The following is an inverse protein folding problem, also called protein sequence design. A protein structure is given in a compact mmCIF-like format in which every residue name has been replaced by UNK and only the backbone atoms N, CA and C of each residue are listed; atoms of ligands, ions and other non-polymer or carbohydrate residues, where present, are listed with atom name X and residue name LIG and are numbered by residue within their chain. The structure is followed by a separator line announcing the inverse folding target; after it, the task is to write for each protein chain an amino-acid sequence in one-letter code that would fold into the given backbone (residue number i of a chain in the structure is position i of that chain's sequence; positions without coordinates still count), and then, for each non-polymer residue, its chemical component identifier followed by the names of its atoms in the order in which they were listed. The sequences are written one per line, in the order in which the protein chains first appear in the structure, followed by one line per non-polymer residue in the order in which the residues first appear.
data_IF_505720272030
#
_entry.id   IF_505720272030
#
_cell.length_a   1.000
_cell.length_b   1.000
_cell.length_c   1.000
_cell.angle_alpha   90.00
_cell.angle_beta   90.00
_cell.angle_gamma   90.00
#
_symmetry.space_group_name_H-M   'P 1'
#
loop_
_entity.id
_entity.type
_entity.pdbx_description
1 polymer ?
#
# COMPACT_ATOMS: atom_id res chain seq x y z
N UNK A 1 -6.61 16.85 -29.64
CA UNK A 1 -5.01 16.92 -29.83
C UNK A 1 -3.91 15.62 -29.25
N UNK A 2 -3.72 14.48 -29.64
CA UNK A 2 -3.55 13.53 -28.83
C UNK A 2 -2.52 12.94 -28.33
N UNK A 3 -2.23 13.15 -27.09
CA UNK A 3 -0.51 13.29 -26.93
C UNK A 3 -0.17 11.30 -26.42
N UNK A 4 0.32 11.45 -27.25
CA UNK A 4 1.01 9.83 -27.40
C UNK A 4 2.07 9.74 -26.40
N UNK A 5 2.19 9.52 -25.00
CA UNK A 5 3.46 8.98 -24.66
C UNK A 5 4.25 7.78 -24.68
N UNK A 6 5.63 8.38 -25.32
CA UNK A 6 6.22 7.31 -25.89
C UNK A 6 6.61 7.03 -24.86
N UNK A 7 6.94 5.22 -24.59
CA UNK A 7 7.23 5.01 -23.50
C UNK A 7 8.91 4.67 -23.96
N UNK A 8 9.69 4.84 -23.78
CA UNK A 8 11.48 4.86 -24.14
C UNK A 8 12.00 3.44 -23.20
N UNK A 9 11.62 2.06 -24.38
CA UNK A 9 12.07 1.07 -23.77
C UNK A 9 13.81 1.23 -24.05
N UNK A 10 14.59 1.68 -22.93
CA UNK A 10 16.51 1.20 -22.70
C UNK A 10 16.66 0.46 -22.81
N UNK A 11 16.82 -0.70 -23.64
CA UNK A 11 17.56 -2.13 -23.87
C UNK A 11 19.16 -1.47 -24.19
N UNK A 12 20.02 -1.50 -22.54
CA UNK A 12 21.35 -1.40 -22.67
C UNK A 12 21.75 -2.23 -23.65
N UNK A 13 22.03 -2.73 -24.88
CA UNK A 13 22.89 -3.68 -25.14
C UNK A 13 24.54 -3.36 -24.66
N UNK A 14 25.24 -3.91 -23.94
CA UNK A 14 26.47 -3.76 -24.13
C UNK A 14 27.11 -4.98 -24.74
N UNK A 15 27.80 -4.26 -25.65
CA UNK A 15 28.87 -4.66 -26.65
C UNK A 15 30.23 -5.02 -25.85
N UNK A 16 30.73 -6.21 -25.51
CA UNK A 16 31.66 -7.14 -25.20
C UNK A 16 32.94 -6.95 -26.11
N UNK A 17 33.85 -6.17 -26.45
CA UNK A 17 35.02 -5.54 -26.96
C UNK A 17 36.14 -7.16 -26.16
N UNK A 18 36.33 -7.95 -27.11
CA UNK A 18 37.14 -9.41 -26.79
C UNK A 18 38.69 -9.26 -26.78
N UNK A 19 39.35 -8.77 -25.67
CA UNK A 19 40.82 -8.59 -25.66
C UNK A 19 40.96 -10.44 -25.12
N UNK A 20 42.12 -11.08 -25.87
CA UNK A 20 42.47 -12.57 -25.72
C UNK A 20 43.13 -12.42 -24.41
N UNK A 21 42.71 -13.29 -23.14
CA UNK A 21 43.78 -14.14 -22.65
C UNK A 21 43.48 -13.61 -21.05
N UNK A 22 42.40 -14.17 -20.69
CA UNK A 22 42.20 -14.76 -19.06
C UNK A 22 40.78 -14.76 -19.03
N UNK A 23 40.34 -16.33 -19.12
CA UNK A 23 38.91 -16.47 -18.87
C UNK A 23 38.65 -15.88 -17.53
N UNK A 24 38.47 -14.70 -17.27
CA UNK A 24 37.24 -14.28 -15.60
C UNK A 24 36.04 -14.77 -15.75
N UNK A 25 35.83 -15.93 -15.11
CA UNK A 25 34.07 -16.15 -15.35
C UNK A 25 33.14 -15.53 -14.47
N UNK A 26 32.79 -14.30 -15.30
CA UNK A 26 32.25 -12.81 -15.08
C UNK A 26 30.78 -13.64 -14.42
N UNK A 27 30.67 -13.68 -13.36
CA UNK A 27 29.28 -14.39 -12.80
C UNK A 27 28.28 -13.12 -12.62
N UNK A 28 27.49 -13.14 -13.69
CA UNK A 28 25.96 -12.15 -14.22
C UNK A 28 25.20 -12.83 -13.04
N UNK A 29 24.73 -11.54 -12.07
CA UNK A 29 23.40 -12.12 -12.06
C UNK A 29 22.49 -11.02 -11.94
N UNK A 30 21.11 -11.70 -12.15
CA UNK A 30 19.94 -11.32 -11.95
C UNK A 30 19.42 -10.79 -11.73
N UNK A 31 18.53 -9.88 -11.60
CA UNK A 31 16.96 -9.70 -10.46
C UNK A 31 16.19 -8.79 -11.04
N UNK A 32 14.97 -9.79 -10.92
CA UNK A 32 13.65 -8.72 -11.52
C UNK A 32 13.16 -8.06 -10.52
N UNK A 33 13.10 -6.63 -11.12
CA UNK A 33 12.14 -6.09 -10.42
C UNK A 33 10.66 -5.63 -11.08
N UNK A 34 9.48 -5.96 -10.04
CA UNK A 34 8.19 -5.84 -10.66
C UNK A 34 7.89 -4.75 -10.03
N UNK A 35 7.04 -4.32 -10.98
CA UNK A 35 6.87 -2.63 -11.44
C UNK A 35 5.46 -2.85 -11.37
N UNK A 36 4.23 -2.78 -10.60
CA UNK A 36 3.40 -2.43 -10.26
C UNK A 36 2.63 -0.94 -10.41
N UNK A 37 1.53 -0.59 -10.93
CA UNK A 37 0.46 0.10 -11.18
C UNK A 37 -0.85 -0.25 -10.73
N UNK A 38 -1.11 0.48 -9.46
CA UNK A 38 -2.62 0.28 -9.12
C UNK A 38 -3.16 1.76 -9.09
N UNK A 39 -4.11 2.00 -9.80
CA UNK A 39 -4.91 3.23 -9.69
C UNK A 39 -6.10 3.56 -8.77
N UNK A 40 -6.23 1.82 -8.02
CA UNK A 40 -7.41 1.87 -7.00
C UNK A 40 -7.02 2.23 -5.87
N UNK A 41 -6.59 3.34 -4.87
CA UNK A 41 -6.35 3.59 -3.85
C UNK A 41 -7.61 4.50 -3.15
N UNK A 42 -8.32 4.06 -3.66
CA UNK A 42 -10.27 4.95 -2.95
C UNK A 42 -11.24 3.78 -2.90
N UNK A 43 -11.69 3.91 -2.31
CA UNK A 43 -13.14 2.86 -1.72
C UNK A 43 -14.20 4.11 -1.55
N UNK A 44 -15.04 3.98 -2.99
CA UNK A 44 -16.11 4.68 -3.37
C UNK A 44 -17.79 4.54 -2.12
N UNK A 45 -18.43 5.40 -2.27
CA UNK A 45 -19.61 5.61 -1.69
C UNK A 45 -20.15 4.34 -2.36
N UNK A 46 -20.32 2.81 -1.02
CA UNK A 46 -20.93 1.45 -1.17
C UNK A 46 -22.16 1.65 -1.79
N UNK A 47 -23.30 2.05 -0.74
CA UNK A 47 -24.37 2.62 -1.01
C UNK A 47 -25.20 3.21 -2.28
N UNK A 48 -24.11 4.06 -3.01
CA UNK A 48 -24.61 4.57 -4.28
C UNK A 48 -23.56 4.46 -5.54
N UNK A 49 -23.29 3.17 -6.03
CA UNK A 49 -21.84 3.08 -6.51
C UNK A 49 -22.10 3.55 -7.86
N UNK A 50 -22.93 3.63 -8.68
CA UNK A 50 -23.34 4.35 -9.64
C UNK A 50 -23.41 5.76 -9.97
N UNK A 51 -23.40 6.72 -9.30
CA UNK A 51 -23.70 7.86 -8.52
C UNK A 51 -22.63 8.65 -7.16
N UNK A 52 -21.59 7.69 -6.95
CA UNK A 52 -20.69 8.08 -5.57
C UNK A 52 -21.10 9.78 -5.22
N UNK A 53 -21.20 9.86 -4.07
CA UNK A 53 -21.01 11.31 -3.05
C UNK A 53 -19.72 11.69 -2.85
N UNK A 54 -19.41 10.47 -2.52
CA UNK A 54 -18.01 10.35 -1.51
C UNK A 54 -17.15 9.36 -1.91
N UNK A 55 -16.00 9.27 -1.34
CA UNK A 55 -14.87 8.23 -1.04
C UNK A 55 -13.87 8.55 -0.25
N UNK A 56 -13.42 7.15 0.36
CA UNK A 56 -12.49 7.27 1.17
C UNK A 56 -11.21 6.66 0.58
N UNK A 57 -10.00 7.66 0.51
CA UNK A 57 -9.04 7.26 0.15
C UNK A 57 -7.75 6.35 1.25
N UNK A 58 -7.17 5.91 0.63
CA UNK A 58 -6.49 4.37 1.12
C UNK A 58 -5.27 4.40 0.65
N UNK A 59 -4.20 3.06 1.30
CA UNK A 59 -2.97 3.31 1.21
C UNK A 59 -3.24 2.25 -0.36
N UNK A 60 -1.99 3.04 -1.45
CA UNK A 60 -2.25 2.18 -2.66
C UNK A 60 -1.26 1.15 -2.21
N UNK A 61 -0.37 0.69 -1.85
CA UNK A 61 0.32 -0.53 -1.30
C UNK A 61 1.78 0.20 0.06
N UNK A 62 1.97 -0.73 0.85
CA UNK A 62 2.97 -0.64 1.41
C UNK A 62 4.13 -1.38 1.43
N UNK A 63 5.36 -0.69 1.14
CA UNK A 63 6.32 -1.38 0.45
C UNK A 63 7.46 -1.50 1.72
N UNK A 64 7.91 -1.89 2.67
CA UNK A 64 9.23 -1.98 3.54
C UNK A 64 10.55 -2.43 2.36
N UNK A 65 11.79 -1.66 2.90
CA UNK A 65 12.73 -2.44 2.73
C UNK A 65 13.88 -1.96 3.75
N UNK A 66 15.46 -2.48 3.35
CA UNK A 66 16.28 -2.21 4.23
C UNK A 66 16.46 -1.19 5.14
N UNK A 67 16.42 0.07 4.13
CA UNK A 67 16.37 1.19 4.54
C UNK A 67 15.50 2.17 4.45
N UNK A 68 13.89 1.16 4.36
CA UNK A 68 12.52 2.01 4.73
C UNK A 68 11.76 1.37 5.54
N UNK A 69 11.70 1.67 6.91
CA UNK A 69 10.92 0.29 7.83
C UNK A 69 9.32 1.47 8.18
N UNK A 70 9.26 2.46 7.42
CA UNK A 70 8.01 2.77 8.04
C UNK A 70 6.94 3.32 6.14
N UNK A 71 6.04 3.18 6.40
CA UNK A 71 4.91 3.84 5.57
C UNK A 71 3.76 4.51 5.81
N UNK A 72 3.64 5.09 5.08
CA UNK A 72 2.00 5.55 5.56
C UNK A 72 0.66 5.29 5.32
N UNK A 73 -0.07 4.61 6.31
CA UNK A 73 -0.89 4.10 5.95
C UNK A 73 -2.44 5.29 6.31
N UNK A 74 -2.47 6.09 6.25
CA UNK A 74 -3.58 7.25 6.60
C UNK A 74 -4.80 7.26 5.47
N UNK A 75 -5.78 7.25 6.28
CA UNK A 75 -7.04 7.25 5.35
C UNK A 75 -7.86 8.54 5.43
N UNK A 76 -8.42 8.59 4.38
CA UNK A 76 -9.22 10.42 4.27
C UNK A 76 -10.73 10.03 3.11
N UNK A 77 -11.20 11.34 4.26
CA UNK A 77 -12.57 11.05 3.52
C UNK A 77 -12.71 12.39 2.32
N UNK A 78 -12.86 12.10 0.55
CA UNK A 78 -12.90 12.92 0.23
C UNK A 78 -14.09 13.14 -0.86
N UNK A 79 -14.10 13.95 -1.97
CA UNK A 79 -14.81 14.15 -3.10
C UNK A 79 -14.57 13.29 -3.73
N UNK A 80 -15.41 12.98 -4.85
CA UNK A 80 -15.10 12.06 -5.92
C UNK A 80 -14.12 12.40 -6.73
N UNK A 81 -13.77 13.99 -6.98
CA UNK A 81 -12.54 14.71 -7.90
C UNK A 81 -11.40 14.05 -7.07
N UNK A 82 -11.15 13.44 -5.65
CA UNK A 82 -10.17 13.35 -4.97
C UNK A 82 -9.52 14.82 -3.88
N UNK A 83 -10.59 15.81 -4.27
CA UNK A 83 -10.25 16.45 -3.47
C UNK A 83 -11.16 16.55 -1.98
N UNK A 84 -10.57 17.52 -0.58
CA UNK A 84 -10.90 16.99 0.69
C UNK A 84 -12.31 17.00 0.79
N UNK A 85 -13.42 16.47 1.26
CA UNK A 85 -14.71 16.33 1.58
C UNK A 85 -15.29 17.80 1.71
N UNK A 86 -16.27 18.04 1.50
CA UNK A 86 -16.96 19.39 1.54
C UNK A 86 -18.43 19.00 1.62
N UNK A 87 -18.99 17.94 1.27
CA UNK A 87 -20.36 17.68 1.14
C UNK A 87 -21.11 17.72 2.58
N UNK A 88 -22.66 16.98 2.46
CA UNK A 88 -23.37 16.77 4.00
C UNK A 88 -22.65 16.22 4.62
N UNK A 89 -23.06 16.03 6.36
CA UNK A 89 -22.71 15.80 7.47
C UNK A 89 -22.95 14.20 6.89
N UNK A 90 -22.08 13.09 7.51
CA UNK A 90 -21.85 11.63 7.14
C UNK A 90 -21.01 11.29 8.41
N UNK A 91 -21.01 9.98 8.60
CA UNK A 91 -20.64 9.48 9.52
C UNK A 91 -19.92 7.65 8.70
N UNK A 92 -18.27 7.62 8.44
CA UNK A 92 -18.16 6.64 7.59
C UNK A 92 -17.42 5.70 8.98
N UNK A 93 -17.84 4.55 9.20
CA UNK A 93 -16.48 4.04 9.70
C UNK A 93 -15.61 3.08 8.83
N UNK A 94 -14.48 3.02 9.34
CA UNK A 94 -13.23 2.43 8.35
C UNK A 94 -12.63 1.40 9.38
N UNK A 95 -12.78 0.22 8.85
CA UNK A 95 -11.97 -0.80 9.14
C UNK A 95 -11.05 -1.19 8.45
N UNK A 96 -9.67 -2.42 9.08
CA UNK A 96 -8.50 -2.66 8.68
C UNK A 96 -8.52 -4.18 8.74
N UNK A 97 -8.47 -5.40 7.67
CA UNK A 97 -7.54 -6.56 8.40
C UNK A 97 -6.78 -7.09 7.83
N UNK A 98 -6.01 -7.70 8.38
CA UNK A 98 -4.74 -8.73 8.00
C UNK A 98 -4.99 -9.48 7.38
N UNK A 99 -4.30 -10.11 6.25
CA UNK A 99 -4.45 -11.33 6.13
C UNK A 99 -3.58 -12.80 6.63
N UNK A 100 -2.89 -12.42 7.31
CA UNK A 100 -1.33 -12.90 8.06
C UNK A 100 -1.34 -12.13 9.02
N UNK A 101 -2.16 -11.83 10.00
CA UNK A 101 -1.78 -11.58 11.52
C UNK A 101 -1.03 -10.08 11.40
N UNK A 102 -0.87 -9.58 10.60
CA UNK A 102 0.20 -8.24 10.45
C UNK A 102 1.48 -9.26 10.36
N UNK A 103 1.92 -9.99 8.87
CA UNK A 103 2.85 -10.92 9.09
C UNK A 103 3.32 -10.84 7.64
N UNK A 104 4.67 -10.66 7.15
CA UNK A 104 4.42 -10.63 5.87
C UNK A 104 5.15 -11.89 5.91
N UNK A 105 4.84 -12.98 5.20
CA UNK A 105 5.15 -14.40 4.93
C UNK A 105 5.94 -14.67 3.25
N UNK A 106 6.72 -15.89 3.43
CA UNK A 106 7.33 -16.58 2.07
C UNK A 106 7.52 -17.52 3.09
N UNK A 107 6.95 -18.84 2.13
CA UNK A 107 6.73 -20.48 2.62
C UNK A 107 6.72 -20.43 4.29
N UNK A 108 7.46 -20.52 4.84
CA UNK A 108 8.02 -20.65 6.59
C UNK A 108 8.53 -19.51 6.73
N UNK A 109 8.63 -18.43 6.20
CA UNK A 109 9.75 -17.36 7.00
C UNK A 109 8.46 -16.24 7.25
N UNK A 110 8.48 -15.52 8.61
CA UNK A 110 7.43 -14.59 8.13
C UNK A 110 8.39 -13.58 9.47
N UNK A 111 7.81 -12.22 8.86
CA UNK A 111 8.23 -10.88 9.43
C UNK A 111 7.77 -10.31 9.63
N UNK A 112 7.14 -9.94 11.16
CA UNK A 112 6.48 -8.92 11.50
C UNK A 112 6.10 -7.67 11.29
N UNK A 113 5.46 -6.69 11.02
CA UNK A 113 5.27 -5.17 11.12
C UNK A 113 4.20 -4.62 11.94
N UNK A 114 4.00 -3.73 12.28
CA UNK A 114 2.81 -3.23 13.17
C UNK A 114 2.06 -2.03 11.81
N UNK A 115 0.63 -1.73 12.38
CA UNK A 115 -0.10 -0.75 11.84
C UNK A 115 -0.82 -0.23 12.75
N UNK A 116 -0.71 1.04 13.07
CA UNK A 116 -0.86 1.66 13.90
C UNK A 116 -2.16 3.18 13.49
N UNK A 117 -2.71 3.68 14.14
CA UNK A 117 -3.43 4.66 14.06
C UNK A 117 -3.74 5.19 15.37
N UNK A 118 -3.21 6.64 15.44
CA UNK A 118 -2.81 7.34 16.57
C UNK A 118 -2.38 6.08 17.80
N UNK A 119 -2.85 6.19 18.74
CA UNK A 119 -2.41 5.46 19.60
C UNK A 119 -3.07 3.71 19.52
N UNK A 120 -3.80 3.62 18.68
CA UNK A 120 -4.42 1.89 18.75
C UNK A 120 -3.59 1.12 17.74
N UNK A 121 -2.91 -0.11 18.17
CA UNK A 121 -2.53 -0.93 17.37
C UNK A 121 -3.55 -2.10 16.49
N UNK A 122 -2.87 -2.16 15.43
CA UNK A 122 -3.92 -2.97 14.64
C UNK A 122 -4.09 -4.41 14.74
N UNK A 123 -4.97 -5.33 14.89
CA UNK A 123 -4.93 -6.92 15.47
C UNK A 123 -5.81 -7.50 14.54
N UNK A 124 -5.90 -8.77 15.11
CA UNK A 124 -6.91 -9.28 14.42
C UNK A 124 -8.23 -9.05 15.65
N UNK A 125 -8.26 -8.62 16.46
CA UNK A 125 -8.86 -8.07 17.71
C UNK A 125 -9.70 -6.88 17.70
N UNK A 126 -8.80 -6.06 17.05
CA UNK A 126 -8.80 -4.24 17.23
C UNK A 126 -8.92 -4.35 15.30
N UNK A 127 -9.76 -4.17 14.57
CA UNK A 127 -9.87 -3.71 13.34
C UNK A 127 -10.49 -2.21 13.04
N UNK A 128 -10.98 -1.86 14.02
CA UNK A 128 -11.49 -0.52 13.90
C UNK A 128 -10.54 1.01 13.65
N UNK A 129 -9.95 1.50 12.25
CA UNK A 129 -9.21 2.59 12.65
C UNK A 129 -10.16 3.54 13.30
N UNK A 130 -11.42 3.86 12.70
CA UNK A 130 -12.24 5.10 13.38
C UNK A 130 -13.52 5.45 12.31
N UNK A 131 -13.65 6.11 12.79
CA UNK A 131 -15.04 6.85 11.98
C UNK A 131 -14.83 8.82 11.34
N UNK A 132 -14.34 8.58 9.92
CA UNK A 132 -14.45 10.11 9.54
C UNK A 132 -15.48 10.23 9.31
N UNK A 133 -15.85 11.89 9.18
CA UNK A 133 -16.54 12.78 9.31
C UNK A 133 -16.17 14.41 8.34
N UNK A 134 -17.19 15.12 8.79
CA UNK A 134 -17.25 15.87 8.09
C UNK A 134 -16.19 17.43 8.76
N UNK A 135 -15.82 17.03 10.15
CA UNK A 135 -14.84 17.52 11.19
C UNK A 135 -13.64 17.10 11.14
N UNK A 136 -14.01 15.32 11.04
CA UNK A 136 -12.60 14.59 10.94
C UNK A 136 -12.65 13.34 9.68
N UNK A 137 -12.14 14.41 8.67
CA UNK A 137 -11.95 14.20 7.08
C UNK A 137 -10.15 12.99 7.14
N UNK A 138 -9.36 13.46 8.51
CA UNK A 138 -7.90 12.22 7.74
C UNK A 138 -8.08 11.67 9.01
N UNK A 139 -7.77 10.21 9.24
CA UNK A 139 -6.87 9.67 10.51
C UNK A 139 -5.71 9.30 9.95
N UNK A 140 -4.31 9.86 10.36
CA UNK A 140 -3.34 9.34 10.46
C UNK A 140 -2.60 8.13 10.82
N UNK A 141 -2.33 7.31 9.99
CA UNK A 141 -1.89 5.55 10.01
C UNK A 141 -0.22 5.86 9.66
N UNK A 142 0.34 4.87 10.60
CA UNK A 142 1.71 4.39 10.10
C UNK A 142 2.13 2.95 10.55
N UNK A 143 2.53 1.91 9.36
CA UNK A 143 2.93 1.10 9.20
C UNK A 143 4.38 1.13 9.49
N UNK A 144 4.60 -0.16 10.32
CA UNK A 144 6.51 -0.02 10.67
C UNK A 144 6.86 -1.37 10.76
N UNK A 145 7.88 -1.59 10.23
CA UNK A 145 8.61 -3.00 10.19
C UNK A 145 9.67 -3.17 11.67
N UNK A 146 9.74 -3.57 12.08
CA UNK A 146 10.51 -3.69 13.62
C UNK A 146 11.73 -3.82 13.12
N UNK A 147 13.19 -3.30 13.60
CA UNK A 147 13.99 -3.28 13.78
C UNK A 147 14.83 -4.28 13.73
N UNK A 148 14.00 -5.39 14.25
CA UNK A 148 14.69 -6.90 14.89
C UNK A 148 14.06 -7.60 14.05
N UNK A 149 13.36 -7.46 12.97
CA UNK A 149 12.63 -8.60 12.28
C UNK A 149 13.46 -8.90 11.32
N UNK A 150 13.59 -9.78 10.97
CA UNK A 150 14.99 -10.42 10.58
C UNK A 150 13.80 -11.44 9.70
N UNK A 151 14.02 -12.23 7.99
CA UNK A 151 13.50 -12.91 7.25
C UNK A 151 14.28 -14.16 7.17
N UNK A 152 13.54 -14.98 7.80
CA UNK A 152 14.78 -16.61 7.39
C UNK A 152 14.72 -16.61 5.94
N UNK A 153 14.40 -16.43 4.98
CA UNK A 153 14.34 -17.02 3.47
C UNK A 153 14.57 -15.60 2.98
N UNK A 154 15.77 -15.76 1.32
CA UNK A 154 15.70 -14.24 0.57
C UNK A 154 14.90 -14.48 -0.07
N UNK A 155 13.96 -13.49 -0.68
CA UNK A 155 13.09 -12.64 -1.65
C UNK A 155 12.10 -11.61 -0.77
N UNK A 156 11.12 -12.04 -2.05
CA UNK A 156 9.41 -11.13 -0.86
C UNK A 156 8.25 -11.61 -0.21
N UNK A 157 8.27 -11.21 0.84
CA UNK A 157 7.09 -11.37 1.50
C UNK A 157 6.45 -10.86 1.19
N UNK A 158 4.77 -11.49 1.59
CA UNK A 158 4.12 -10.29 1.18
C UNK A 158 2.79 -10.77 2.45
N UNK A 159 2.16 -9.58 2.68
CA UNK A 159 0.75 -9.59 3.54
C UNK A 159 -0.32 -8.91 2.39
N UNK A 160 -1.81 -9.32 3.19
CA UNK A 160 -2.91 -8.55 2.16
C UNK A 160 -3.54 -7.72 3.33
N UNK A 161 -3.80 -6.55 3.31
CA UNK A 161 -4.54 -5.62 3.95
C UNK A 161 -6.02 -5.27 3.49
N UNK A 162 -6.84 -5.66 3.76
CA UNK A 162 -8.28 -5.55 3.53
C UNK A 162 -8.67 -4.26 4.42
N UNK A 163 -9.40 -3.47 3.69
CA UNK A 163 -9.98 -2.35 3.85
C UNK A 163 -11.43 -1.73 3.86
N UNK A 164 -12.28 -1.94 4.57
CA UNK A 164 -13.92 -1.96 4.62
C UNK A 164 -14.05 -0.81 4.78
N UNK A 165 -15.37 0.10 4.38
CA UNK A 165 -15.91 1.25 5.07
C UNK A 165 -17.04 1.23 5.13
N UNK A 166 -18.08 1.68 5.56
CA UNK A 166 -19.20 1.72 5.61
C UNK A 166 -19.98 3.11 6.15
N UNK A 167 -21.15 3.66 5.78
CA UNK A 167 -21.62 4.58 5.98
C UNK A 167 -22.66 4.10 7.17
N UNK A 168 -22.70 5.46 8.16
CA UNK A 168 -23.49 4.66 9.81
C UNK A 168 -24.64 4.90 8.85
N UNK A 169 -25.84 4.24 9.61
CA UNK A 169 -27.25 5.17 9.13
C UNK A 169 -27.78 6.34 9.77
N UNK A 170 -28.53 7.60 9.05
CA UNK A 170 -28.93 8.19 9.71
C UNK A 170 -30.19 8.33 10.63
N UNK A 171 -29.76 8.31 12.06
CA UNK A 171 -30.64 8.70 13.03
C UNK A 171 -31.30 9.24 13.23
#
# INVERSE_FOLDING_TARGET
MNKKVLSLLAVGAITTSMLSGVVANAATGSKNVEVTYNNQSVITDPDNPGAPQWQVAIPSGINFAEDKKTADVSVELQNVDGTSYTGSEINVDVTVASANEYKLKKNSSEVKYEVAYGEKIMSQSEIAVGTLNTSIKKIDGLATLGDKEVATELGTHTDTLTYTVQKQAEM
#
